data_IF_619500217072
#
_entry.id   IF_619500217072
#
_cell.length_a   1.000
_cell.length_b   1.000
_cell.length_c   1.000
_cell.angle_alpha   90.00
_cell.angle_beta   90.00
_cell.angle_gamma   90.00
#
_symmetry.space_group_name_H-M   'P 1'
#
loop_
_entity.id
_entity.type
_entity.pdbx_description
1 polymer ?
#
# COMPACT_ATOMS: atom_id res chain seq x y z
N UNK A 1 -46.52 -35.48 -4.67
CA UNK A 1 -44.87 -34.84 -4.61
C UNK A 1 -44.36 -36.79 -5.27
N UNK A 2 -43.94 -36.92 -6.26
CA UNK A 2 -43.47 -38.47 -6.68
C UNK A 2 -41.62 -38.66 -6.34
N UNK A 3 -41.24 -39.83 -5.86
CA UNK A 3 -40.26 -39.46 -5.51
C UNK A 3 -38.72 -39.24 -6.49
N UNK A 4 -38.84 -39.15 -7.66
CA UNK A 4 -38.47 -38.52 -8.69
C UNK A 4 -38.22 -36.87 -8.62
N UNK A 5 -39.67 -36.21 -8.52
CA UNK A 5 -39.88 -34.90 -8.15
C UNK A 5 -38.98 -34.39 -7.00
N UNK A 6 -39.11 -35.02 -5.94
CA UNK A 6 -38.27 -34.61 -4.97
C UNK A 6 -36.47 -34.93 -5.02
N UNK A 7 -36.30 -35.88 -5.57
CA UNK A 7 -34.57 -36.28 -5.83
C UNK A 7 -34.52 -34.87 -7.27
N UNK A 8 -35.33 -34.51 -8.26
CA UNK A 8 -35.06 -33.54 -8.61
C UNK A 8 -35.10 -32.08 -8.48
N UNK A 9 -36.24 -31.63 -7.20
CA UNK A 9 -36.01 -30.74 -6.36
C UNK A 9 -34.38 -30.66 -5.69
N UNK A 10 -34.27 -31.40 -4.93
CA UNK A 10 -33.40 -31.46 -4.10
C UNK A 10 -31.74 -31.32 -5.43
N UNK A 11 -32.22 -31.90 -6.54
CA UNK A 11 -31.04 -31.83 -6.93
C UNK A 11 -30.60 -30.17 -7.51
N UNK A 12 -31.93 -29.48 -7.87
CA UNK A 12 -31.94 -28.06 -8.14
C UNK A 12 -31.21 -27.33 -7.12
N UNK A 13 -31.84 -27.77 -5.96
CA UNK A 13 -31.51 -27.10 -4.33
C UNK A 13 -30.10 -26.98 -4.00
N UNK A 14 -29.27 -28.72 -4.58
CA UNK A 14 -28.00 -28.58 -4.33
C UNK A 14 -27.11 -27.98 -5.50
N UNK A 15 -27.46 -28.20 -6.34
CA UNK A 15 -26.94 -26.90 -7.42
C UNK A 15 -27.48 -25.54 -7.25
N UNK A 16 -28.60 -24.94 -6.67
CA UNK A 16 -28.17 -23.51 -6.11
C UNK A 16 -27.25 -23.35 -4.82
N UNK A 17 -26.63 -24.52 -4.23
CA UNK A 17 -25.70 -24.52 -3.19
C UNK A 17 -24.37 -24.24 -3.81
N UNK A 18 -24.16 -24.26 -4.96
CA UNK A 18 -23.02 -24.12 -5.41
C UNK A 18 -22.51 -22.73 -5.70
N UNK A 19 -21.93 -22.17 -5.13
CA UNK A 19 -21.35 -20.88 -5.24
C UNK A 19 -20.39 -20.58 -5.84
N UNK A 20 -20.00 -20.26 -7.31
CA UNK A 20 -18.61 -19.90 -8.15
C UNK A 20 -17.79 -19.50 -7.13
N UNK A 21 -17.95 -18.74 -5.38
CA UNK A 21 -16.64 -18.04 -4.53
C UNK A 21 -17.13 -18.35 -3.03
N UNK A 22 -17.13 -19.67 -2.92
CA UNK A 22 -17.79 -19.77 -1.32
C UNK A 22 -16.88 -19.40 -0.49
N UNK A 23 -15.56 -18.85 -0.55
CA UNK A 23 -14.65 -18.03 0.68
C UNK A 23 -15.15 -16.73 0.16
N UNK A 24 -16.12 -15.73 -0.22
CA UNK A 24 -16.82 -14.90 -0.23
C UNK A 24 -17.62 -14.84 -0.22
N UNK A 25 -19.13 -15.69 -0.29
CA UNK A 25 -20.14 -16.13 0.47
C UNK A 25 -20.27 -16.49 1.13
N UNK A 26 -19.33 -17.70 1.83
CA UNK A 26 -19.47 -17.73 3.78
C UNK A 26 -17.94 -18.08 3.86
N UNK A 27 -17.38 -16.50 4.39
CA UNK A 27 -15.33 -16.45 5.19
C UNK A 27 -15.30 -16.92 6.23
N UNK A 28 -16.60 -17.18 6.78
CA UNK A 28 -16.56 -17.47 8.29
C UNK A 28 -16.43 -18.92 8.21
N UNK A 29 -17.43 -19.74 7.72
CA UNK A 29 -17.07 -21.11 7.73
C UNK A 29 -16.05 -21.39 6.87
N UNK A 30 -15.66 -21.05 6.08
CA UNK A 30 -14.56 -21.47 5.25
C UNK A 30 -13.28 -21.59 6.27
N UNK A 31 -12.72 -20.09 6.84
CA UNK A 31 -12.04 -19.68 7.73
C UNK A 31 -12.10 -20.98 8.93
N UNK A 32 -12.96 -21.12 9.47
CA UNK A 32 -13.12 -21.74 10.60
C UNK A 32 -12.65 -23.49 10.06
N UNK A 33 -13.05 -23.87 8.62
CA UNK A 33 -12.85 -25.34 8.77
C UNK A 33 -11.08 -25.39 8.07
N UNK A 34 -10.68 -24.11 7.75
CA UNK A 34 -9.35 -24.11 7.32
C UNK A 34 -8.59 -23.98 8.45
N UNK A 35 -8.84 -23.29 9.52
CA UNK A 35 -8.05 -23.23 10.85
C UNK A 35 -8.54 -24.64 11.99
N UNK A 36 -9.34 -25.63 11.33
CA UNK A 36 -9.33 -26.72 12.06
C UNK A 36 -8.75 -28.08 11.48
N UNK A 37 -8.57 -27.59 9.48
CA UNK A 37 -8.08 -28.33 9.23
C UNK A 37 -6.29 -28.31 9.03
N UNK A 38 -6.10 -27.33 9.40
CA UNK A 38 -4.58 -26.58 9.89
C UNK A 38 -4.27 -27.44 10.67
N UNK A 39 -5.17 -27.45 12.22
CA UNK A 39 -5.01 -27.79 13.39
C UNK A 39 -4.65 -29.49 13.79
N UNK A 40 -5.35 -30.60 12.62
CA UNK A 40 -4.90 -31.60 12.41
C UNK A 40 -6.33 -32.15 13.18
N UNK A 41 -7.55 -31.57 13.10
CA UNK A 41 -8.54 -31.37 14.42
C UNK A 41 -9.87 -32.02 12.93
N UNK A 42 -9.68 -32.06 11.73
CA UNK A 42 -10.67 -32.50 10.49
C UNK A 42 -10.20 -33.95 9.66
N UNK A 43 -10.17 -35.14 9.75
CA UNK A 43 -9.05 -35.92 8.88
C UNK A 43 -9.22 -35.53 7.56
N UNK A 44 -8.25 -34.93 6.63
CA UNK A 44 -8.08 -35.22 5.21
C UNK A 44 -9.19 -36.45 3.92
N UNK A 45 -9.73 -37.20 4.81
CA UNK A 45 -9.94 -38.58 4.00
C UNK A 45 -11.29 -38.63 4.04
N UNK A 46 -12.07 -37.72 5.46
CA UNK A 46 -13.71 -37.56 5.40
C UNK A 46 -14.59 -36.70 4.35
N UNK A 47 -15.03 -37.69 3.21
CA UNK A 47 -15.89 -36.83 2.45
C UNK A 47 -15.93 -35.16 2.37
N UNK A 48 -16.42 -34.63 1.55
CA UNK A 48 -16.35 -33.51 0.72
C UNK A 48 -17.30 -32.90 1.89
N UNK A 49 -17.05 -31.76 3.00
CA UNK A 49 -17.99 -31.00 3.45
C UNK A 49 -19.58 -30.82 3.18
N UNK A 50 -20.37 -31.51 3.80
CA UNK A 50 -21.64 -31.29 3.17
C UNK A 50 -22.43 -29.86 3.77
N UNK A 51 -22.24 -29.09 2.19
CA UNK A 51 -22.99 -27.71 1.62
C UNK A 51 -23.75 -27.23 2.94
N UNK A 52 -23.84 -26.07 3.27
CA UNK A 52 -23.99 -25.12 4.27
C UNK A 52 -25.82 -25.48 4.35
N UNK A 53 -26.52 -25.67 5.17
CA UNK A 53 -27.88 -25.96 5.96
C UNK A 53 -27.87 -24.15 5.81
N UNK A 54 -28.82 -23.64 5.15
CA UNK A 54 -29.35 -22.29 5.47
C UNK A 54 -30.08 -22.01 6.34
N UNK A 55 -30.85 -22.28 7.80
CA UNK A 55 -31.53 -22.26 7.93
C UNK A 55 -33.19 -21.93 7.76
N UNK A 56 -33.63 -22.36 7.56
CA UNK A 56 -35.03 -21.75 6.36
C UNK A 56 -35.67 -20.38 6.79
N UNK A 57 -35.79 -19.86 6.16
CA UNK A 57 -36.26 -18.89 6.77
C UNK A 57 -37.98 -18.95 7.25
N UNK A 58 -38.39 -18.30 8.58
CA UNK A 58 -39.31 -18.66 9.08
C UNK A 58 -40.73 -18.20 8.21
N UNK A 59 -41.54 -18.69 7.24
CA UNK A 59 -41.90 -18.28 5.62
C UNK A 59 -43.07 -17.33 7.02
N UNK A 60 -43.26 -16.22 7.01
CA UNK A 60 -43.62 -14.61 7.57
C UNK A 60 -45.17 -14.69 6.29
N UNK A 61 -45.13 -15.09 5.04
CA UNK A 61 -45.94 -14.79 4.16
C UNK A 61 -47.76 -14.76 4.38
N UNK A 62 -47.77 -14.92 5.65
CA UNK A 62 -49.05 -15.32 6.32
C UNK A 62 -49.58 -14.25 7.68
N UNK A 63 -48.48 -13.20 7.89
CA UNK A 63 -48.87 -12.62 9.15
C UNK A 63 -48.99 -11.24 8.08
N UNK A 64 -50.00 -10.11 7.87
CA UNK A 64 -50.22 -8.98 7.79
C UNK A 64 -49.89 -8.46 8.94
N UNK A 65 -48.73 -7.32 8.72
CA UNK A 65 -48.10 -6.95 9.96
C UNK A 65 -49.44 -5.42 10.14
N UNK A 66 -50.03 -5.43 11.11
CA UNK A 66 -51.04 -4.35 11.82
C UNK A 66 -50.08 -3.22 12.79
N UNK A 67 -49.44 -2.34 11.81
CA UNK A 67 -49.24 -1.23 12.93
C UNK A 67 -49.98 -1.01 14.20
N UNK A 68 -49.07 -1.35 15.38
CA UNK A 68 -49.43 -0.41 16.39
C UNK A 68 -50.18 1.53 16.55
N UNK A 69 -51.25 1.09 16.92
CA UNK A 69 -52.18 2.44 16.69
C UNK A 69 -51.79 3.01 18.73
N UNK A 70 -51.58 4.47 18.74
CA UNK A 70 -51.81 4.31 20.03
C UNK A 70 -52.66 5.78 20.02
N UNK A 71 -54.17 5.60 20.96
CA UNK A 71 -54.64 6.20 20.85
C UNK A 71 -54.59 8.14 21.20
N UNK A 72 -55.50 9.06 20.62
CA UNK A 72 -54.99 10.55 20.73
C UNK A 72 -53.84 10.85 19.85
N UNK A 73 -53.19 9.99 19.01
CA UNK A 73 -52.09 11.21 17.89
C UNK A 73 -53.04 11.12 16.80
N UNK A 74 -52.74 12.53 16.63
CA UNK A 74 -53.54 13.10 15.42
C UNK A 74 -52.92 12.95 13.74
N UNK A 75 -52.74 11.44 13.44
CA UNK A 75 -52.10 10.99 12.59
C UNK A 75 -51.64 9.52 12.33
N UNK A 76 -51.74 9.04 11.26
CA UNK A 76 -51.16 7.35 11.19
C UNK A 76 -49.92 7.26 10.93
N UNK A 77 -49.26 6.77 11.58
CA UNK A 77 -47.38 6.29 11.98
C UNK A 77 -47.62 5.53 10.41
N UNK A 78 -46.85 6.06 9.43
CA UNK A 78 -46.20 5.36 7.98
C UNK A 78 -45.04 4.86 7.98
N UNK A 79 -45.49 3.08 7.87
CA UNK A 79 -43.91 2.05 7.96
C UNK A 79 -43.62 2.34 6.51
N UNK A 80 -42.06 2.72 6.75
CA UNK A 80 -41.39 2.52 5.47
C UNK A 80 -41.85 0.81 5.25
N UNK A 81 -41.53 0.45 4.07
CA UNK A 81 -41.17 -0.92 3.63
C UNK A 81 -39.55 -1.43 3.06
N UNK A 82 -39.32 -2.39 3.04
CA UNK A 82 -37.65 -2.90 2.40
C UNK A 82 -37.72 -2.40 1.37
N UNK A 83 -38.85 -3.06 0.62
CA UNK A 83 -38.70 -2.52 -1.05
C UNK A 83 -39.33 -0.87 -1.75
N UNK A 84 -39.65 -0.32 -0.48
CA UNK A 84 -39.63 1.10 -0.80
C UNK A 84 -39.53 2.07 0.57
N UNK A 85 -38.53 1.93 0.36
CA UNK A 85 -37.66 2.70 1.56
C UNK A 85 -37.66 4.10 1.34
N UNK A 86 -38.55 4.82 2.17
CA UNK A 86 -38.69 6.62 2.25
C UNK A 86 -37.53 6.61 3.03
N UNK A 87 -36.48 7.95 2.32
CA UNK A 87 -35.60 8.50 2.88
C UNK A 87 -36.58 9.40 4.30
N UNK A 88 -35.73 8.99 5.59
CA UNK A 88 -36.10 9.76 6.32
C UNK A 88 -35.29 10.93 7.08
N UNK A 89 -34.08 10.84 6.24
CA UNK A 89 -32.77 11.80 7.00
C UNK A 89 -32.10 12.54 5.80
N UNK A 90 -32.60 13.43 5.10
CA UNK A 90 -32.08 14.55 3.98
C UNK A 90 -31.34 14.92 4.77
N UNK A 91 -29.61 14.39 4.45
CA UNK A 91 -28.92 15.83 4.89
C UNK A 91 -28.37 16.60 4.33
N UNK A 92 -29.59 17.55 4.07
CA UNK A 92 -29.13 19.16 3.53
C UNK A 92 -27.84 19.32 4.35
N UNK A 93 -26.73 19.64 3.72
CA UNK A 93 -25.38 20.20 4.13
C UNK A 93 -26.15 21.45 4.20
N UNK A 94 -26.07 21.35 5.60
CA UNK A 94 -25.94 22.85 6.61
C UNK A 94 -24.45 23.22 6.46
N UNK A 95 -24.10 23.92 5.42
CA UNK A 95 -22.88 25.14 5.78
C UNK A 95 -23.16 25.70 6.89
N UNK A 96 -22.39 25.18 7.87
CA UNK A 96 -22.10 25.28 9.31
C UNK A 96 -22.41 27.01 9.16
N UNK A 97 -23.10 27.04 9.37
CA UNK A 97 -23.28 28.82 10.00
C UNK A 97 -23.30 28.94 11.70
N UNK A 98 -22.01 28.14 12.22
CA UNK A 98 -21.97 29.00 13.57
C UNK A 98 -21.13 30.21 13.39
N UNK A 99 -21.85 30.95 13.77
CA UNK A 99 -21.01 32.93 14.13
C UNK A 99 -20.07 32.15 15.07
N UNK A 100 -18.83 32.00 14.58
CA UNK A 100 -18.09 32.97 15.03
C UNK A 100 -16.91 33.90 14.16
N UNK A 101 -16.30 34.62 14.14
CA UNK A 101 -16.08 35.87 13.47
C UNK A 101 -14.53 35.12 13.04
N UNK A 102 -13.69 35.63 12.01
CA UNK A 102 -12.72 36.05 11.26
C UNK A 102 -11.91 34.83 10.95
N UNK A 103 -12.44 34.80 9.69
CA UNK A 103 -11.09 34.50 8.07
C UNK A 103 -12.19 34.11 7.18
N UNK A 104 -12.28 34.91 6.07
CA UNK A 104 -12.86 35.17 5.10
C UNK A 104 -12.27 33.99 3.90
N UNK A 105 -13.31 32.94 4.21
CA UNK A 105 -13.37 31.58 3.54
C UNK A 105 -13.98 32.14 1.85
N UNK A 106 -12.97 32.02 1.51
CA UNK A 106 -12.29 32.62 -0.14
C UNK A 106 -12.78 31.32 -1.12
N UNK A 107 -13.24 31.68 -2.78
CA UNK A 107 -13.24 30.68 -3.51
C UNK A 107 -12.65 29.00 -4.20
N UNK A 108 -10.99 30.03 -3.10
CA UNK A 108 -9.87 29.10 -3.06
C UNK A 108 -9.90 27.92 -2.03
N UNK A 109 -10.59 27.83 -1.31
CA UNK A 109 -10.93 26.88 -0.33
C UNK A 109 -12.24 25.83 -0.83
N UNK A 110 -13.08 26.36 -1.29
CA UNK A 110 -13.84 25.27 -1.98
C UNK A 110 -12.93 24.89 -3.64
N UNK A 111 -12.51 25.28 -3.93
CA UNK A 111 -11.43 24.93 -5.41
C UNK A 111 -10.73 23.57 -4.63
N UNK A 112 -9.93 24.25 -3.18
CA UNK A 112 -8.47 23.03 -2.99
C UNK A 112 -9.74 21.80 -2.22
N UNK A 113 -10.45 22.15 -1.40
CA UNK A 113 -11.17 20.99 -1.29
C UNK A 113 -12.09 19.81 -2.61
N UNK A 114 -12.46 20.68 -3.48
CA UNK A 114 -13.20 19.48 -4.74
C UNK A 114 -11.64 19.15 -5.29
N UNK A 115 -10.05 19.70 -5.35
CA UNK A 115 -9.09 18.63 -5.86
C UNK A 115 -8.70 17.73 -5.07
N UNK A 116 -8.83 18.01 -3.49
CA UNK A 116 -8.65 16.99 -2.73
C UNK A 116 -9.38 15.69 -2.82
N UNK A 117 -10.80 16.05 -2.70
CA UNK A 117 -12.16 15.27 -3.53
C UNK A 117 -11.48 14.41 -4.54
N UNK A 118 -10.93 14.84 -5.61
CA UNK A 118 -10.86 14.04 -6.51
C UNK A 118 -9.54 13.24 -6.66
N UNK A 119 -8.85 13.52 -5.60
CA UNK A 119 -7.69 12.32 -5.18
C UNK A 119 -8.48 11.48 -4.30
N UNK A 120 -9.15 11.52 -3.64
CA UNK A 120 -9.89 10.74 -2.70
C UNK A 120 -10.44 9.50 -3.40
N UNK A 121 -11.71 10.34 -4.38
CA UNK A 121 -12.17 9.24 -5.35
C UNK A 121 -11.27 8.89 -6.14
N UNK A 122 -10.04 8.95 -6.91
CA UNK A 122 -9.42 8.32 -7.29
C UNK A 122 -8.53 7.09 -6.67
N UNK A 123 -8.43 7.20 -5.47
CA UNK A 123 -7.65 6.12 -4.05
C UNK A 123 -8.53 5.38 -3.98
N UNK A 124 -9.88 5.34 -4.13
CA UNK A 124 -11.36 4.68 -3.89
C UNK A 124 -11.37 3.34 -5.11
N UNK A 125 -11.19 4.32 -6.27
CA UNK A 125 -11.50 3.62 -7.07
C UNK A 125 -10.36 2.57 -7.46
N UNK A 126 -9.23 3.23 -7.50
CA UNK A 126 -7.93 2.35 -7.73
C UNK A 126 -7.86 1.54 -6.46
N UNK A 127 -8.65 1.25 -4.95
CA UNK A 127 -8.89 0.11 -4.00
C UNK A 127 -9.79 -0.66 -4.59
N UNK A 128 -10.82 0.03 -5.48
CA UNK A 128 -11.45 -1.58 -6.08
C UNK A 128 -10.70 -2.30 -6.56
N UNK A 129 -9.89 -1.59 -7.60
CA UNK A 129 -9.31 -2.19 -8.73
C UNK A 129 -8.63 -3.15 -8.41
N UNK A 130 -7.61 -2.75 -7.14
CA UNK A 130 -6.05 -3.89 -6.44
C UNK A 130 -6.65 -4.91 -5.87
N UNK A 131 -7.78 -4.56 -4.79
CA UNK A 131 -8.61 -5.86 -4.48
C UNK A 131 -8.90 -7.10 -5.35
N UNK A 132 -9.36 -6.49 -6.64
CA UNK A 132 -9.74 -7.60 -7.89
C UNK A 132 -8.25 -8.79 -8.16
N UNK A 133 -7.28 -7.31 -8.73
CA UNK A 133 -6.17 -8.03 -8.91
C UNK A 133 -5.57 -9.00 -8.08
N UNK A 134 -5.66 -8.52 -6.64
CA UNK A 134 -4.65 -9.76 -5.79
C UNK A 134 -5.86 -10.85 -5.70
N UNK A 135 -6.94 -10.90 -5.82
CA UNK A 135 -7.71 -11.96 -6.04
C UNK A 135 -7.50 -12.80 -6.46
N UNK A 136 -7.49 -11.98 -8.37
CA UNK A 136 -6.83 -12.45 -9.55
C UNK A 136 -5.88 -13.36 -9.64
N UNK A 137 -4.42 -12.70 -8.93
CA UNK A 137 -3.50 -13.33 -8.45
C UNK A 137 -3.58 -14.57 -7.74
N UNK A 138 -4.06 -14.69 -6.74
CA UNK A 138 -4.26 -15.90 -5.86
C UNK A 138 -5.08 -16.46 -6.62
N UNK A 139 -6.18 -16.58 -7.44
CA UNK A 139 -6.81 -17.58 -8.37
C UNK A 139 -5.44 -18.06 -9.41
N UNK A 140 -4.50 -17.73 -9.58
CA UNK A 140 -3.79 -18.01 -10.57
C UNK A 140 -2.66 -18.66 -10.13
N UNK A 141 -2.59 -18.61 -8.69
CA UNK A 141 -1.59 -19.33 -7.92
C UNK A 141 -2.15 -21.09 -7.40
N UNK A 142 -3.46 -20.87 -7.34
CA UNK A 142 -4.43 -21.92 -6.72
C UNK A 142 -4.78 -23.14 -8.42
N UNK A 143 -4.82 -22.79 -9.52
CA UNK A 143 -4.95 -23.12 -10.88
C UNK A 143 -3.72 -23.88 -11.34
N UNK A 144 -3.86 -24.93 -11.44
CA UNK A 144 -2.66 -25.93 -11.85
C UNK A 144 -2.56 -25.56 -13.53
N UNK A 145 -1.20 -25.75 -13.48
CA UNK A 145 0.13 -24.71 -14.63
C UNK A 145 -0.83 -25.20 -15.89
N UNK A 146 -1.46 -25.72 -16.18
CA UNK A 146 -1.71 -26.68 -17.52
C UNK A 146 -3.61 -25.83 -17.54
N UNK A 147 -4.35 -25.43 -16.51
CA UNK A 147 -5.59 -24.88 -16.89
C UNK A 147 -5.94 -24.03 -17.67
N UNK A 148 -6.83 -24.42 -18.97
CA UNK A 148 -7.42 -23.14 -20.22
C UNK A 148 -7.64 -21.80 -18.82
N UNK A 149 -8.43 -21.86 -17.44
CA UNK A 149 -8.54 -20.88 -16.79
C UNK A 149 -7.87 -19.76 -16.40
N UNK A 150 -6.22 -20.66 -16.31
CA UNK A 150 -5.05 -19.54 -15.66
C UNK A 150 -4.61 -18.57 -16.60
N UNK A 151 -4.98 -19.01 -18.02
CA UNK A 151 -4.79 -18.35 -19.08
C UNK A 151 -5.80 -16.64 -19.38
N UNK A 152 -7.14 -17.65 -18.86
CA UNK A 152 -8.40 -16.42 -18.50
C UNK A 152 -8.14 -15.25 -17.30
N UNK A 153 -7.33 -15.76 -16.40
CA UNK A 153 -7.08 -14.57 -15.14
C UNK A 153 -5.89 -14.15 -15.84
N UNK A 154 -5.11 -14.53 -16.24
CA UNK A 154 -3.56 -13.63 -16.93
C UNK A 154 -4.48 -12.54 -17.51
N UNK A 155 -5.21 -12.61 -18.38
CA UNK A 155 -5.71 -11.88 -19.33
C UNK A 155 -6.45 -10.85 -18.69
N UNK A 156 -7.44 -11.53 -17.77
CA UNK A 156 -7.75 -10.24 -16.75
C UNK A 156 -7.01 -9.30 -15.87
N UNK A 157 -6.35 -9.85 -15.39
CA UNK A 157 -5.04 -9.25 -14.64
C UNK A 157 -4.36 -8.11 -15.44
N UNK A 158 -3.89 -8.60 -16.57
CA UNK A 158 -3.67 -7.39 -17.46
C UNK A 158 -4.55 -6.84 -17.88
N UNK A 159 -5.88 -6.76 -17.84
CA UNK A 159 -6.71 -5.59 -18.61
C UNK A 159 -7.29 -4.69 -16.87
N UNK A 160 -7.18 -5.24 -15.78
CA UNK A 160 -7.46 -4.75 -14.49
C UNK A 160 -5.71 -3.95 -14.35
N UNK A 161 -4.64 -4.38 -14.57
CA UNK A 161 -3.30 -3.83 -14.31
C UNK A 161 -3.61 -2.08 -15.01
N UNK A 162 -4.21 -2.45 -16.66
CA UNK A 162 -4.06 -1.21 -17.77
C UNK A 162 -4.92 -0.35 -17.11
N UNK A 163 -6.12 -0.54 -16.46
CA UNK A 163 -7.13 0.49 -15.36
C UNK A 163 -6.35 0.81 -14.60
N UNK A 164 -5.29 0.30 -13.89
CA UNK A 164 -5.12 0.79 -12.72
C UNK A 164 -4.09 1.86 -13.25
N UNK A 165 -3.22 1.86 -13.95
CA UNK A 165 -2.07 2.78 -15.01
C UNK A 165 -3.50 4.05 -15.42
N UNK A 166 -4.19 4.02 -15.58
CA UNK A 166 -5.38 4.79 -16.46
C UNK A 166 -5.94 5.62 -15.45
N UNK A 167 -6.32 4.78 -14.26
CA UNK A 167 -6.79 5.43 -12.75
C UNK A 167 -5.81 6.69 -11.96
N UNK A 168 -4.39 5.42 -12.18
CA UNK A 168 -3.62 6.79 -11.60
C UNK A 168 -2.75 7.58 -12.29
N UNK A 169 -3.37 7.73 -13.17
CA UNK A 169 -3.06 9.06 -14.83
C UNK A 169 -1.74 8.63 -14.84
N UNK A 170 -1.00 7.24 -14.86
CA UNK A 170 0.34 6.88 -15.26
C UNK A 170 0.01 6.79 -16.46
N UNK A 171 0.48 7.54 -17.70
CA UNK A 171 0.75 6.83 -19.29
C UNK A 171 1.70 6.44 -19.99
N UNK A 172 2.05 5.57 -21.12
CA UNK A 172 3.62 5.27 -21.14
C UNK A 172 3.91 6.95 -22.08
N UNK A 173 3.09 7.90 -22.61
CA UNK A 173 3.88 9.76 -23.01
C UNK A 173 4.12 10.00 -22.27
N UNK A 174 3.49 10.21 -21.00
CA UNK A 174 3.72 11.05 -20.06
C UNK A 174 4.66 11.36 -19.61
N UNK A 175 6.22 12.25 -20.00
CA UNK A 175 7.12 12.66 -19.18
C UNK A 175 6.94 12.37 -17.72
N UNK A 176 8.25 12.21 -17.12
CA UNK A 176 7.91 12.89 -15.51
C UNK A 176 8.05 14.23 -15.08
N UNK A 177 6.97 14.96 -14.43
CA UNK A 177 6.84 16.12 -14.47
C UNK A 177 7.01 16.39 -13.06
N UNK A 178 8.17 17.13 -12.07
CA UNK A 178 7.56 17.25 -10.90
C UNK A 178 6.66 18.10 -9.99
N UNK A 179 6.55 19.27 -10.87
CA UNK A 179 5.41 19.91 -10.65
C UNK A 179 4.00 19.71 -10.66
N UNK A 180 3.40 18.34 -11.71
CA UNK A 180 2.66 18.10 -11.46
C UNK A 180 2.60 16.90 -11.51
N UNK A 181 3.03 15.91 -10.47
CA UNK A 181 2.94 14.31 -10.00
C UNK A 181 1.78 14.10 -9.39
N UNK A 182 1.10 12.86 -10.21
CA UNK A 182 -0.07 12.46 -9.52
C UNK A 182 0.23 11.24 -8.83
N UNK A 183 1.20 10.78 -8.44
CA UNK A 183 1.34 9.92 -7.80
C UNK A 183 1.78 10.49 -6.19
N UNK A 184 2.49 11.47 -6.79
CA UNK A 184 2.93 12.48 -4.74
C UNK A 184 1.50 12.63 -4.14
N UNK A 185 0.37 13.45 -5.48
CA UNK A 185 -0.69 13.49 -4.52
C UNK A 185 -1.73 12.41 -3.90
N UNK A 186 -1.71 11.11 -4.61
CA UNK A 186 -1.91 10.30 -3.61
C UNK A 186 -1.46 9.68 -2.62
N UNK A 187 0.08 9.93 -2.29
CA UNK A 187 1.36 9.39 -1.35
C UNK A 187 0.69 10.63 -0.11
N UNK A 188 0.45 11.72 -0.59
CA UNK A 188 0.22 12.57 0.79
C UNK A 188 -0.97 12.04 1.86
N UNK A 189 -1.38 11.25 1.32
CA UNK A 189 -2.75 10.46 1.82
C UNK A 189 -2.07 9.15 2.97
N UNK A 190 -2.77 8.75 3.92
CA UNK A 190 -2.21 7.61 4.61
C UNK A 190 -2.50 6.07 4.02
N UNK A 191 -3.85 6.32 3.26
CA UNK A 191 -4.31 5.21 2.60
C UNK A 191 -3.54 5.08 1.19
N UNK A 192 -3.01 6.36 0.24
CA UNK A 192 -2.89 6.44 -0.52
C UNK A 192 -1.51 5.36 -0.38
N UNK A 193 -0.21 5.74 0.23
CA UNK A 193 1.06 4.90 0.35
C UNK A 193 0.19 3.77 0.74
N UNK A 194 -0.20 3.24 1.52
CA UNK A 194 -0.68 1.77 1.36
C UNK A 194 -0.78 1.19 0.44
N UNK A 195 -2.10 1.69 -0.71
CA UNK A 195 -1.55 1.71 -1.78
C UNK A 195 -1.07 1.30 -2.93
N UNK A 196 -0.35 2.31 -2.87
CA UNK A 196 1.30 2.54 -3.67
C UNK A 196 1.86 1.27 -3.55
N UNK A 197 2.22 0.86 -2.29
CA UNK A 197 2.91 -0.14 -1.90
C UNK A 197 2.57 -1.50 -2.72
N UNK A 198 0.98 -1.57 -2.28
CA UNK A 198 0.62 -2.88 -3.02
C UNK A 198 0.39 -2.94 -4.65
N UNK A 199 -0.04 -1.72 -4.82
CA UNK A 199 0.41 -1.85 -6.69
C UNK A 199 2.05 -1.85 -6.88
N UNK A 200 2.82 -1.65 -6.71
CA UNK A 200 3.84 -1.59 -6.64
C UNK A 200 4.54 -3.28 -7.70
N UNK A 201 3.81 -3.78 -7.15
CA UNK A 201 4.24 -5.82 -6.98
C UNK A 201 3.81 -5.96 -8.83
N UNK A 202 2.37 -5.15 -9.25
CA UNK A 202 1.91 -5.33 -10.24
C UNK A 202 1.98 -4.58 -11.64
N UNK A 203 3.25 -3.58 -10.98
CA UNK A 203 3.10 -2.61 -12.20
C UNK A 203 4.30 -3.17 -13.28
N UNK A 204 4.14 -3.17 -14.17
CA UNK A 204 5.53 -3.56 -15.23
C UNK A 204 6.42 -2.03 -14.73
N UNK A 205 7.82 -2.99 -15.10
CA UNK A 205 8.98 -2.06 -14.78
C UNK A 205 9.08 -0.39 -15.18
N UNK A 206 8.52 -0.22 -16.64
CA UNK A 206 8.53 0.90 -16.57
C UNK A 206 7.85 2.08 -15.63
N UNK A 207 6.60 1.51 -15.57
CA UNK A 207 5.74 1.98 -14.12
C UNK A 207 6.30 2.75 -13.09
N UNK A 208 6.83 1.25 -12.55
CA UNK A 208 7.53 1.12 -11.10
C UNK A 208 8.35 1.85 -11.60
N UNK A 209 9.27 2.00 -12.47
CA UNK A 209 10.49 2.97 -11.88
C UNK A 209 10.02 4.64 -11.99
N UNK A 210 9.09 4.93 -12.88
CA UNK A 210 8.52 6.36 -12.89
C UNK A 210 7.87 6.55 -11.42
N UNK A 211 6.91 5.19 -10.54
CA UNK A 211 6.34 5.62 -9.05
C UNK A 211 7.71 5.65 -8.27
N UNK A 212 8.89 4.90 -8.50
CA UNK A 212 9.87 5.02 -7.39
C UNK A 212 10.75 6.29 -8.29
N UNK A 213 10.66 7.22 -9.54
CA UNK A 213 11.22 8.52 -9.39
C UNK A 213 10.35 9.61 -8.69
N UNK A 214 9.58 9.51 -9.03
CA UNK A 214 8.35 9.97 -7.99
C UNK A 214 8.55 10.28 -6.36
N UNK A 215 8.99 9.20 -5.58
CA UNK A 215 9.06 9.07 -4.62
C UNK A 215 10.52 9.47 -4.04
N UNK A 216 11.23 9.31 -4.92
CA UNK A 216 12.96 10.18 -4.58
C UNK A 216 12.70 11.69 -4.59
N UNK A 217 11.98 12.10 -5.31
CA UNK A 217 12.01 13.41 -6.35
C UNK A 217 11.67 14.11 -4.88
N UNK A 218 10.40 13.25 -3.83
CA UNK A 218 9.63 14.18 -3.04
C UNK A 218 9.82 13.50 -1.75
N UNK A 219 10.54 12.53 -1.04
CA UNK A 219 11.04 11.82 -0.57
C UNK A 219 11.30 12.67 1.01
N UNK A 220 11.86 13.59 0.67
CA UNK A 220 11.86 14.71 2.39
C UNK A 220 10.66 14.78 2.99
N UNK A 221 9.62 15.40 1.95
CA UNK A 221 7.53 15.72 2.07
C UNK A 221 7.65 14.49 2.66
N UNK A 222 7.51 13.11 2.25
CA UNK A 222 6.99 11.94 2.44
C UNK A 222 7.24 11.41 3.53
N UNK A 223 8.16 11.83 4.06
CA UNK A 223 8.93 11.43 5.28
C UNK A 223 8.36 12.31 6.45
N UNK A 224 8.50 13.65 6.20
CA UNK A 224 7.69 14.54 7.12
C UNK A 224 6.06 14.27 7.78
N UNK A 225 5.24 13.88 6.35
CA UNK A 225 4.02 13.66 6.55
C UNK A 225 4.04 12.65 6.99
N UNK A 226 4.59 11.48 7.15
CA UNK A 226 4.47 9.51 6.97
C UNK A 226 4.57 10.01 8.85
N UNK A 227 5.27 11.11 9.67
CA UNK A 227 5.37 10.90 10.87
C UNK A 227 4.53 11.42 11.55
N UNK A 228 3.07 11.31 10.98
CA UNK A 228 1.87 11.23 11.90
C UNK A 228 1.16 9.61 11.33
N UNK A 229 1.69 9.14 10.23
CA UNK A 229 1.12 8.00 9.82
C UNK A 229 1.80 6.52 10.05
N UNK A 230 3.15 6.42 10.47
CA UNK A 230 4.03 5.62 10.25
C UNK A 230 3.55 4.49 9.78
N UNK A 231 3.04 4.84 8.34
CA UNK A 231 3.10 3.40 6.68
C UNK A 231 4.03 3.58 5.95
N UNK A 232 5.04 4.35 6.14
CA UNK A 232 6.13 4.15 4.70
C UNK A 232 6.94 2.97 4.74
N UNK A 233 6.73 2.68 6.11
CA UNK A 233 7.63 1.22 5.78
C UNK A 233 7.25 -0.25 4.76
N UNK A 234 6.10 0.11 4.75
CA UNK A 234 5.20 -1.14 3.75
C UNK A 234 5.92 -1.17 2.18
N UNK A 235 6.17 0.17 1.81
CA UNK A 235 6.71 1.03 0.86
C UNK A 235 8.69 -0.06 0.49
N UNK A 236 8.93 -0.56 1.78
CA UNK A 236 10.42 -0.45 1.73
C UNK A 236 10.57 -2.29 0.62
N UNK A 237 9.80 -3.13 0.67
CA UNK A 237 10.06 -4.45 0.49
C UNK A 237 9.79 -3.89 -1.24
N UNK A 238 8.54 -3.68 -1.83
CA UNK A 238 8.68 -3.28 -3.05
C UNK A 238 9.53 -2.05 -4.38
N UNK A 239 9.97 -1.39 -3.07
CA UNK A 239 11.18 -0.17 -3.79
C UNK A 239 12.51 -1.22 -3.87
N UNK A 240 12.79 -2.29 -2.99
CA UNK A 240 13.98 -3.39 -2.56
C UNK A 240 13.96 -3.94 -4.35
N UNK A 241 12.48 -4.55 -4.54
CA UNK A 241 12.49 -5.55 -5.61
C UNK A 241 12.88 -4.80 -7.42
N UNK A 242 12.14 -3.06 -7.41
CA UNK A 242 12.56 -2.91 -8.18
C UNK A 242 13.87 -2.19 -8.56
N UNK A 243 14.66 -1.88 -7.11
CA UNK A 243 16.08 -1.52 -7.24
C UNK A 243 16.65 -2.55 -7.72
N UNK A 244 16.33 -3.68 -7.41
CA UNK A 244 17.47 -5.28 -7.79
C UNK A 244 17.23 -5.42 -9.31
N UNK A 245 16.30 -4.67 -10.11
CA UNK A 245 16.38 -5.43 -11.73
C UNK A 245 16.77 -4.15 -12.21
N UNK A 246 16.92 -2.83 -11.79
CA UNK A 246 17.75 -1.71 -12.38
C UNK A 246 18.84 -1.73 -13.27
N UNK A 247 18.95 -1.11 -14.53
CA UNK A 247 20.06 -1.23 -15.13
C UNK A 247 20.93 0.22 -14.80
N UNK A 248 21.92 -0.02 -14.77
CA UNK A 248 22.98 1.14 -14.44
C UNK A 248 22.84 2.69 -14.63
N UNK A 249 22.31 2.82 -16.09
CA UNK A 249 21.89 3.91 -16.39
C UNK A 249 20.65 4.72 -15.67
N UNK A 250 19.96 3.52 -15.39
CA UNK A 250 18.33 3.94 -14.80
C UNK A 250 18.96 4.40 -13.03
N UNK A 251 19.62 3.34 -12.98
CA UNK A 251 20.58 3.54 -11.46
C UNK A 251 20.94 5.17 -11.22
N UNK A 252 21.47 4.97 -12.11
CA UNK A 252 22.45 7.13 -11.71
C UNK A 252 21.05 7.89 -12.34
N UNK A 253 20.25 7.56 -13.05
CA UNK A 253 19.36 9.17 -12.74
C UNK A 253 18.40 9.28 -12.09
N UNK A 254 18.28 8.02 -10.87
CA UNK A 254 17.22 7.40 -9.48
C UNK A 254 18.11 8.02 -8.36
N UNK A 255 19.36 7.79 -8.60
CA UNK A 255 20.57 7.85 -7.65
C UNK A 255 20.43 9.65 -7.72
N UNK A 256 20.49 10.80 -8.18
CA UNK A 256 20.52 12.00 -8.89
C UNK A 256 19.35 13.04 -8.79
N UNK A 257 18.39 12.43 -8.66
CA UNK A 257 16.70 12.34 -7.92
C UNK A 257 17.12 13.19 -6.35
N UNK A 258 18.09 11.97 -5.41
CA UNK A 258 18.18 12.15 -4.27
C UNK A 258 18.88 13.73 -3.92
N UNK A 259 18.28 14.43 -4.02
CA UNK A 259 19.01 16.19 -3.14
C UNK A 259 19.95 15.73 -1.74
N UNK A 260 20.40 16.81 -1.21
CA UNK A 260 21.21 16.75 0.10
C UNK A 260 20.39 16.53 0.83
N UNK A 261 19.41 17.71 0.46
CA UNK A 261 17.90 17.75 1.42
C UNK A 261 17.28 16.52 1.65
N UNK A 262 16.94 15.44 0.74
CA UNK A 262 16.34 14.69 0.80
C UNK A 262 17.17 13.42 1.67
N UNK A 263 18.60 13.14 0.99
CA UNK A 263 19.01 12.62 1.92
C UNK A 263 19.01 12.62 3.17
N UNK A 264 19.59 13.90 3.52
CA UNK A 264 19.86 14.46 4.82
C UNK A 264 18.11 13.58 5.96
N UNK A 265 16.78 14.13 5.17
CA UNK A 265 15.89 13.55 5.96
C UNK A 265 15.91 12.24 5.83
N UNK A 266 16.31 11.37 4.86
CA UNK A 266 16.32 10.15 5.20
C UNK A 266 16.91 9.63 6.08
N UNK A 267 18.03 10.03 6.04
CA UNK A 267 19.14 9.09 7.32
C UNK A 267 18.45 9.99 9.28
N UNK A 268 17.71 10.38 8.65
CA UNK A 268 16.80 10.78 10.28
C UNK A 268 15.78 10.09 10.43
N UNK A 269 14.95 9.39 9.49
CA UNK A 269 14.14 8.48 9.04
C UNK A 269 14.32 6.77 9.13
N UNK A 270 13.72 6.16 9.51
CA UNK A 270 13.98 4.86 9.87
C UNK A 270 13.76 3.75 8.84
N UNK A 271 13.12 4.15 7.35
CA UNK A 271 12.89 3.67 6.12
C UNK A 271 13.45 4.33 5.55
N UNK A 272 13.99 5.94 5.45
CA UNK A 272 14.64 6.35 4.50
C UNK A 272 16.43 5.84 4.53
N UNK A 273 16.30 6.21 5.86
CA UNK A 273 18.19 5.20 6.16
C UNK A 273 18.17 3.87 5.47
N UNK A 274 16.86 2.83 5.76
CA UNK A 274 16.91 1.82 4.60
C UNK A 274 16.82 1.52 3.07
N UNK A 275 16.40 2.58 2.65
CA UNK A 275 16.33 2.78 1.46
C UNK A 275 17.74 3.57 1.14
N UNK A 276 18.21 4.18 1.65
CA UNK A 276 19.66 4.72 1.02
C UNK A 276 20.71 3.66 1.51
N UNK A 277 20.44 2.73 2.62
CA UNK A 277 21.43 1.72 2.14
C UNK A 277 21.31 0.48 1.00
N UNK A 278 20.29 0.14 0.89
CA UNK A 278 19.41 -0.39 -0.30
C UNK A 278 20.13 0.09 -1.79
N UNK A 279 20.11 1.42 -1.49
CA UNK A 279 20.58 2.05 -3.53
C UNK A 279 21.92 1.90 -3.02
N UNK A 280 22.81 2.09 -1.84
CA UNK A 280 24.34 1.84 -1.69
C UNK A 280 24.46 0.41 -2.26
N UNK A 281 23.96 -0.89 -1.74
CA UNK A 281 24.50 -2.01 -1.61
C UNK A 281 24.16 -2.39 -3.79
N UNK A 282 22.90 -1.87 -3.81
CA UNK A 282 22.54 -2.55 -5.22
C UNK A 282 23.67 -1.54 -6.62
N UNK A 283 24.17 -0.28 -6.11
CA UNK A 283 25.07 0.54 -6.61
C UNK A 283 26.27 -0.35 -6.40
N UNK A 284 26.86 -0.85 -5.62
CA UNK A 284 28.28 -1.28 -5.26
C UNK A 284 27.72 -2.77 -6.22
N UNK A 285 26.89 -3.75 -6.55
CA UNK A 285 26.88 -4.24 -7.13
C UNK A 285 27.30 -4.13 -8.95
N UNK A 286 26.58 -3.05 -8.81
CA UNK A 286 26.53 -2.38 -10.79
C UNK A 286 27.80 -2.06 -10.70
N UNK A 287 28.42 -0.82 -9.66
CA UNK A 287 29.58 0.00 -10.27
C UNK A 287 31.38 -1.02 -9.52
N UNK A 288 31.42 -2.09 -8.74
CA UNK A 288 32.22 -2.58 -8.20
C UNK A 288 33.31 -2.87 -9.73
N UNK A 289 32.14 -3.29 -10.64
CA UNK A 289 32.79 -3.79 -12.26
C UNK A 289 34.06 -3.46 -12.80
N UNK A 290 33.85 -2.02 -12.82
CA UNK A 290 34.80 -1.08 -12.97
C UNK A 290 34.72 -0.75 -14.57
N UNK A 291 33.93 -0.76 -15.36
CA UNK A 291 33.44 -0.91 -16.66
C UNK A 291 32.20 -0.29 -17.18
N UNK A 292 31.15 0.42 -15.63
CA UNK A 292 30.28 0.92 -16.00
C UNK A 292 30.60 2.65 -16.56
N UNK A 293 29.97 2.90 -17.24
CA UNK A 293 29.71 4.53 -17.47
C UNK A 293 29.27 5.21 -16.70
N UNK A 294 29.58 6.35 -16.28
CA UNK A 294 28.83 7.11 -15.00
C UNK A 294 29.43 6.55 -13.21
N UNK A 295 30.64 6.09 -13.26
CA UNK A 295 31.68 5.91 -12.12
C UNK A 295 31.16 6.98 -11.16
N UNK A 296 31.70 7.95 -11.97
CA UNK A 296 32.26 9.36 -11.47
C UNK A 296 31.25 10.09 -10.42
N UNK A 297 29.92 9.84 -10.96
CA UNK A 297 28.53 10.40 -11.00
C UNK A 297 28.22 9.44 -9.50
N UNK A 298 28.34 7.84 -9.16
CA UNK A 298 28.14 6.76 -8.86
C UNK A 298 29.09 7.66 -7.17
N UNK A 299 30.28 7.53 -7.65
CA UNK A 299 31.47 8.25 -6.54
C UNK A 299 31.14 9.15 -5.84
N UNK A 300 30.80 10.56 -6.89
CA UNK A 300 29.99 11.89 -5.65
C UNK A 300 28.76 11.33 -5.00
N UNK A 301 27.75 10.34 -5.40
CA UNK A 301 26.71 9.83 -4.84
C UNK A 301 27.33 9.42 -3.44
N UNK A 302 27.92 8.25 -3.21
CA UNK A 302 28.55 7.87 -2.22
C UNK A 302 29.24 8.33 -1.33
N UNK A 303 30.14 9.74 -2.17
CA UNK A 303 30.44 10.81 -1.05
C UNK A 303 30.07 11.32 -0.38
N UNK A 304 28.36 12.04 -1.03
CA UNK A 304 27.42 13.04 -0.42
C UNK A 304 26.92 12.48 0.63
N UNK A 305 26.47 10.97 0.51
CA UNK A 305 25.90 9.94 1.35
C UNK A 305 26.85 10.05 2.54
N UNK A 306 28.11 9.93 2.79
CA UNK A 306 29.16 8.94 3.85
C UNK A 306 28.85 10.83 4.07
N UNK A 307 29.03 11.53 4.09
CA UNK A 307 29.69 12.98 4.41
C UNK A 307 28.08 13.21 5.49
N UNK A 308 26.93 13.08 4.83
CA UNK A 308 26.00 13.18 5.22
C UNK A 308 25.30 12.37 6.47
N UNK A 309 25.74 10.88 6.27
CA UNK A 309 25.84 10.13 7.62
C UNK A 309 26.98 10.41 8.90
N UNK A 310 27.71 11.19 8.79
CA UNK A 310 28.94 11.43 9.74
C UNK A 310 28.33 12.90 10.08
N UNK A 311 27.56 13.97 9.66
CA UNK A 311 27.26 14.88 9.72
C UNK A 311 25.76 14.56 10.69
N UNK A 312 24.87 13.66 10.31
CA UNK A 312 23.53 13.14 10.98
C UNK A 312 24.18 12.53 12.75
N UNK A 313 25.32 11.51 12.73
CA UNK A 313 26.21 10.82 13.69
C UNK A 313 26.30 11.65 14.81
N UNK A 314 27.03 13.06 14.25
CA UNK A 314 28.33 13.50 14.86
C UNK A 314 27.51 15.26 14.80
N UNK A 315 26.07 15.10 15.44
CA UNK A 315 25.65 16.75 15.14
C UNK A 315 26.36 17.89 15.95
N UNK A 316 26.70 19.08 15.85
CA UNK A 316 27.34 20.07 16.28
C UNK A 316 26.65 20.54 17.47
N UNK A 317 26.59 21.25 18.40
CA UNK A 317 26.19 21.80 19.71
C UNK A 317 25.29 22.75 18.65
N UNK A 318 23.58 22.96 19.12
CA UNK A 318 23.29 23.30 17.94
C UNK A 318 22.54 23.89 17.04
N UNK A 319 22.92 22.45 16.51
CA UNK A 319 22.31 22.33 15.05
C UNK A 319 21.14 21.87 14.89
N UNK A 320 19.99 22.08 14.01
CA UNK A 320 18.64 21.36 13.90
C UNK A 320 18.62 19.73 13.54
N UNK A 321 19.76 19.11 13.44
CA UNK A 321 20.23 17.67 13.38
C UNK A 321 19.29 16.91 14.43
N UNK A 322 17.67 16.43 14.46
CA UNK A 322 17.40 16.03 15.43
C UNK A 322 17.70 14.15 15.00
N UNK A 323 18.16 13.89 16.11
CA UNK A 323 18.41 12.34 16.04
C UNK A 323 17.06 11.46 15.89
N UNK A 324 17.81 10.47 14.89
CA UNK A 324 17.34 9.50 14.13
C UNK A 324 15.76 9.41 15.33
N UNK A 325 14.29 9.31 14.96
CA UNK A 325 13.41 9.47 15.65
C UNK A 325 12.37 7.78 15.93
N UNK A 326 12.90 6.62 15.75
CA UNK A 326 12.38 5.36 15.51
C UNK A 326 13.37 4.57 15.07
N UNK A 327 13.23 3.29 16.27
CA UNK A 327 14.01 2.00 15.58
C UNK A 327 13.45 1.14 14.72
N UNK A 328 14.12 1.09 13.63
CA UNK A 328 14.91 -0.11 12.43
C UNK A 328 14.71 -1.43 13.08
N UNK A 329 13.71 -2.26 13.10
CA UNK A 329 14.09 -3.57 12.80
C UNK A 329 14.48 -4.55 11.59
N UNK A 330 14.39 -3.21 10.56
CA UNK A 330 14.43 -3.82 8.71
C UNK A 330 15.73 -3.00 8.82
N UNK A 331 16.89 -3.10 9.93
CA UNK A 331 18.18 -2.72 9.32
C UNK A 331 19.17 -3.85 9.64
N UNK A 332 18.42 -4.85 10.60
CA UNK A 332 19.09 -5.93 10.89
C UNK A 332 19.98 -6.98 9.64
N UNK A 333 19.11 -6.56 8.29
CA UNK A 333 19.46 -7.21 6.96
C UNK A 333 20.88 -6.68 6.66
N UNK A 334 21.42 -5.50 6.49
CA UNK A 334 22.32 -5.25 5.49
C UNK A 334 23.85 -4.65 6.67
N UNK A 335 24.46 -5.01 8.16
CA UNK A 335 25.24 -4.54 8.73
C UNK A 335 26.57 -4.87 7.88
N UNK A 336 26.82 -5.37 6.97
CA UNK A 336 28.73 -5.93 6.52
C UNK A 336 28.43 -5.60 5.60
N UNK A 337 27.72 -5.46 4.47
CA UNK A 337 28.00 -4.90 2.76
C UNK A 337 28.14 -3.16 2.67
N UNK A 338 27.08 -3.03 2.98
CA UNK A 338 27.44 -1.53 2.96
C UNK A 338 28.15 -0.57 3.65
N UNK A 339 28.34 -1.10 5.30
CA UNK A 339 30.09 -0.83 5.55
C UNK A 339 31.14 -0.61 4.50
N UNK A 340 31.11 -2.20 3.53
CA UNK A 340 32.22 -2.36 3.19
C UNK A 340 32.18 -1.40 1.79
N UNK A 341 31.21 -0.89 1.51
CA UNK A 341 31.33 -0.19 0.01
C UNK A 341 31.76 1.12 0.67
N UNK A 342 30.86 1.56 2.09
CA UNK A 342 31.49 3.17 2.38
C UNK A 342 32.92 2.68 2.70
N UNK A 343 33.76 2.03 3.47
CA UNK A 343 34.66 1.84 3.69
C UNK A 343 35.45 1.76 2.44
N UNK A 344 35.45 1.39 1.26
CA UNK A 344 36.25 1.62 0.10
C UNK A 344 35.98 3.00 -0.52
N UNK A 345 35.26 3.40 -0.49
CA UNK A 345 35.24 5.20 -0.80
C UNK A 345 35.65 5.64 0.21
N UNK A 346 36.84 6.00 0.85
CA UNK A 346 36.94 7.18 1.86
C UNK A 346 36.73 8.73 0.96
N UNK A 347 35.92 9.22 1.76
CA UNK A 347 35.97 11.32 1.58
C UNK A 347 36.70 11.64 1.74
N UNK A 348 37.13 13.40 1.52
CA UNK A 348 38.41 14.24 1.86
C UNK A 348 38.81 13.89 2.96
N UNK A 349 37.32 14.23 3.62
CA UNK A 349 36.93 14.79 4.90
C UNK A 349 37.18 13.77 5.66
N UNK A 350 36.88 12.40 5.97
CA UNK A 350 36.31 11.38 6.65
C UNK A 350 37.23 10.31 6.48
N UNK A 351 38.18 9.48 7.63
CA UNK A 351 38.63 8.36 7.22
C UNK A 351 37.32 7.06 7.39
N UNK A 352 37.98 6.24 6.79
CA UNK A 352 36.83 5.08 6.95
C UNK A 352 36.56 4.41 8.05
N UNK A 353 37.69 4.51 9.34
CA UNK A 353 37.07 4.14 10.57
C UNK A 353 36.11 4.85 11.23
N UNK A 354 36.24 6.60 10.98
CA UNK A 354 35.19 7.32 11.59
C UNK A 354 33.63 7.13 10.54
N UNK A 355 33.49 6.82 9.92
CA UNK A 355 32.44 6.65 8.71
C UNK A 355 31.90 5.33 9.60
N UNK A 356 32.81 4.08 9.12
CA UNK A 356 32.52 3.08 10.03
C UNK A 356 31.75 3.17 11.98
N UNK A 357 32.60 3.94 12.37
CA UNK A 357 31.98 4.18 13.97
C UNK A 357 30.40 5.33 13.83
N UNK A 358 30.39 5.76 12.99
CA UNK A 358 29.16 6.73 12.80
C UNK A 358 28.26 6.41 12.28
N UNK A 359 28.20 5.08 11.26
CA UNK A 359 27.18 4.41 11.05
C UNK A 359 26.81 3.75 11.54
N UNK A 360 27.82 2.56 12.89
CA UNK A 360 27.91 2.20 13.74
C UNK A 360 26.75 2.80 15.08
N UNK A 361 26.98 3.71 15.24
CA UNK A 361 26.49 4.80 15.82
C UNK A 361 24.87 5.26 15.53
N UNK A 362 24.74 5.70 14.69
CA UNK A 362 23.28 5.10 13.83
C UNK A 362 22.74 3.96 14.17
N UNK A 363 23.15 2.53 14.27
CA UNK A 363 22.61 1.17 14.02
C UNK A 363 22.23 0.97 15.72
N UNK A 364 23.57 1.73 16.67
CA UNK A 364 23.69 0.66 17.28
C UNK A 364 23.46 1.68 19.03
N UNK A 365 22.93 2.67 18.71
CA UNK A 365 22.20 3.94 19.42
C UNK A 365 20.94 3.56 19.93
N UNK A 366 20.16 2.64 19.55
CA UNK A 366 18.78 2.05 20.13
C UNK A 366 18.97 0.63 20.70
N UNK A 367 20.29 0.39 21.21
CA UNK A 367 20.75 -1.07 22.52
C UNK A 367 21.20 -0.59 24.28
N UNK A 368 21.08 0.28 24.28
CA UNK A 368 21.04 0.88 24.88
C UNK A 368 20.18 2.22 25.57
N UNK A 369 19.12 1.60 25.98
CA UNK A 369 17.91 2.18 26.81
C UNK A 369 16.89 1.31 26.85
N UNK A 370 16.65 0.19 27.58
CA UNK A 370 15.96 -0.63 27.14
C UNK A 370 16.57 -1.49 28.99
N UNK A 371 16.57 -0.93 30.40
CA UNK A 371 16.16 -1.43 31.54
C UNK A 371 16.89 -0.13 32.51
#
# INVERSE_FOLDING_TARGET
MNQKEKDWVIRIQMMALQSDRPEIDDYYYQNFIERRLREGRLASGSSKPQRLITPTKPNLENRKYVPVQFSNSLGKLTTSSVYNPRQIIDIIQSSNQDEDQTTSEGPDTRQALSKRLVVYKTIEKAYEIIVLMEELQTQIEMCPPNASARQSFGNNLDSKTRMMLEVLDMHDDKQFDLHDDPIFQVMKIRKGKKLIARCLHFLPQTHAITVVQSIFSHLAILIKRDAKDGVLHELYSPISDVLTSLNSSTFLQLSSLLSTFAITAAVKDQVGVSIVCKLLYEGSLLFDSGQAVGIEHWQKFVSDVSDIMVAVANPKEGSRHARPTTPSPLLENFPYQVFEVLSRHPTEKHTSEKIKSSVQQLISSTSFEAQ
#
